data_IF_310756865415
#
_entry.id   IF_310756865415
#
_cell.length_a   1.000
_cell.length_b   1.000
_cell.length_c   1.000
_cell.angle_alpha   90.00
_cell.angle_beta   90.00
_cell.angle_gamma   90.00
#
_symmetry.space_group_name_H-M   'P 1'
#
loop_
_entity.id
_entity.type
_entity.pdbx_description
1 polymer ?
#
# COMPACT_ATOMS: atom_id res chain seq x y z
N UNK A 1 -3.93 -29.80 -1.15
CA UNK A 1 -2.96 -28.04 -1.01
C UNK A 1 -3.70 -27.82 0.44
N UNK A 2 -2.98 -28.01 1.66
CA UNK A 2 -3.40 -27.69 3.05
C UNK A 2 -4.01 -26.36 2.94
N UNK A 3 -4.88 -25.49 4.11
CA UNK A 3 -5.41 -24.56 4.14
C UNK A 3 -4.30 -23.39 4.78
N UNK A 4 -3.68 -24.45 5.59
CA UNK A 4 -2.47 -23.68 6.65
C UNK A 4 -1.11 -23.17 5.48
N UNK A 5 -1.14 -24.07 4.34
CA UNK A 5 0.05 -23.80 3.45
C UNK A 5 -0.48 -22.00 2.35
N UNK A 6 -1.73 -22.30 2.20
CA UNK A 6 -2.40 -21.25 1.84
C UNK A 6 -2.55 -20.09 2.44
N UNK A 7 -2.81 -19.90 3.65
CA UNK A 7 -2.56 -18.74 4.81
C UNK A 7 -0.99 -18.52 5.32
N UNK A 8 -0.42 -19.40 5.05
CA UNK A 8 1.19 -18.72 5.04
C UNK A 8 2.18 -18.53 3.80
N UNK A 9 1.25 -18.89 2.51
CA UNK A 9 1.91 -18.24 1.27
C UNK A 9 1.17 -16.85 1.32
N UNK A 10 0.03 -16.04 1.84
CA UNK A 10 -1.19 -15.32 1.65
C UNK A 10 -0.07 -13.98 2.68
N UNK A 11 -0.11 -14.74 4.09
CA UNK A 11 0.87 -13.80 5.04
C UNK A 11 -0.14 -12.64 5.59
N UNK A 12 -1.46 -12.97 5.96
CA UNK A 12 -2.58 -12.09 6.71
C UNK A 12 -1.99 -11.02 7.13
N UNK A 13 -0.69 -11.00 7.79
CA UNK A 13 -0.18 -9.66 8.81
C UNK A 13 0.17 -8.41 7.48
N UNK A 14 0.64 -8.78 6.74
CA UNK A 14 0.69 -7.88 5.78
C UNK A 14 -0.39 -6.95 5.21
N UNK A 15 -1.74 -7.62 5.47
CA UNK A 15 -2.78 -6.56 5.16
C UNK A 15 -3.02 -6.05 5.78
N UNK A 16 -2.47 -5.49 6.98
CA UNK A 16 -2.73 -4.96 8.03
C UNK A 16 -1.66 -3.76 7.82
N UNK A 17 -0.80 -3.83 6.75
CA UNK A 17 -0.19 -2.21 6.28
C UNK A 17 -1.30 -1.25 5.48
N UNK A 18 -1.75 -1.76 4.81
CA UNK A 18 -3.07 -1.18 3.68
C UNK A 18 -4.01 -0.86 4.08
N UNK A 19 -4.81 -2.22 5.45
CA UNK A 19 -6.10 -1.87 5.86
C UNK A 19 -6.58 -0.48 5.96
N UNK A 20 -5.87 0.29 7.28
CA UNK A 20 -6.18 1.61 7.30
C UNK A 20 -6.47 2.51 6.83
N UNK A 21 -5.48 2.49 5.22
CA UNK A 21 -5.44 3.75 4.44
C UNK A 21 -6.66 3.40 3.59
N UNK A 22 -6.95 2.03 3.25
CA UNK A 22 -8.52 2.02 2.68
C UNK A 22 -9.33 2.40 3.43
N UNK A 23 -9.60 2.36 4.53
CA UNK A 23 -10.33 2.32 5.58
C UNK A 23 -10.80 4.09 5.64
N UNK A 24 -9.78 4.64 5.54
CA UNK A 24 -9.51 5.73 5.93
C UNK A 24 -10.31 6.93 4.18
N UNK A 25 -9.81 5.91 3.55
CA UNK A 25 -10.10 6.52 2.18
C UNK A 25 -11.92 6.68 1.92
N UNK A 26 -12.57 4.92 2.54
CA UNK A 26 -14.03 5.06 2.41
C UNK A 26 -14.63 6.26 4.06
N UNK A 27 -13.69 6.35 4.53
CA UNK A 27 -14.27 7.21 5.17
C UNK A 27 -14.72 8.40 5.08
N UNK A 28 -13.54 8.57 4.15
CA UNK A 28 -13.12 10.74 3.83
C UNK A 28 -14.55 10.63 2.99
N UNK A 29 -14.81 9.51 1.41
CA UNK A 29 -16.10 9.48 0.80
C UNK A 29 -17.06 9.38 1.71
N UNK A 30 -17.56 8.46 2.36
CA UNK A 30 -18.75 8.45 3.42
C UNK A 30 -18.54 9.92 4.02
N UNK A 31 -17.90 10.89 4.51
CA UNK A 31 -18.46 12.08 5.20
C UNK A 31 -18.42 13.07 4.47
N UNK A 32 -17.79 13.18 3.05
CA UNK A 32 -18.34 13.85 2.01
C UNK A 32 -19.72 13.89 1.34
N UNK A 33 -20.10 12.60 0.62
CA UNK A 33 -21.09 12.52 0.24
C UNK A 33 -22.31 11.62 0.91
N UNK A 34 -22.65 11.15 2.16
CA UNK A 34 -22.99 10.44 3.07
C UNK A 34 -24.00 11.30 3.94
N UNK A 35 -25.21 11.67 4.53
CA UNK A 35 -26.21 12.41 5.19
C UNK A 35 -25.22 11.69 6.35
N UNK A 36 -25.17 13.23 7.39
CA UNK A 36 -24.48 12.62 8.93
C UNK A 36 -25.12 11.22 9.32
N UNK A 37 -24.17 10.38 10.24
CA UNK A 37 -24.67 9.38 10.90
C UNK A 37 -25.11 7.89 9.72
N UNK A 38 -25.00 8.32 8.88
CA UNK A 38 -25.65 6.81 7.53
C UNK A 38 -23.94 6.49 7.54
N UNK A 39 -23.75 4.65 7.74
CA UNK A 39 -22.82 4.31 7.00
C UNK A 39 -23.13 2.95 6.65
N UNK A 40 -22.78 3.07 5.45
CA UNK A 40 -23.15 2.35 4.24
C UNK A 40 -21.94 0.72 4.01
N UNK A 41 -22.62 0.19 5.20
CA UNK A 41 -21.72 -0.99 5.60
C UNK A 41 -21.21 -2.45 4.60
N UNK A 42 -22.88 -2.16 3.74
CA UNK A 42 -22.74 -3.13 2.99
C UNK A 42 -21.33 -2.72 1.44
N UNK A 43 -21.04 -1.53 1.22
CA UNK A 43 -20.09 -1.02 0.35
C UNK A 43 -18.81 -1.13 1.58
N UNK A 44 -18.74 -1.01 2.43
CA UNK A 44 -17.73 -1.67 3.18
C UNK A 44 -17.32 -2.94 3.31
N UNK A 45 -18.24 -3.92 3.26
CA UNK A 45 -17.58 -5.00 2.83
C UNK A 45 -16.92 -5.62 1.48
N UNK A 46 -17.96 -5.14 0.68
CA UNK A 46 -17.20 -5.22 -0.74
C UNK A 46 -16.15 -4.18 -1.41
N UNK A 47 -16.08 -3.39 -0.69
CA UNK A 47 -14.60 -2.45 -0.52
C UNK A 47 -13.71 -3.50 0.37
N UNK A 48 -13.38 -3.93 1.27
CA UNK A 48 -12.90 -5.35 1.90
C UNK A 48 -12.61 -6.54 0.95
N UNK A 49 -13.77 -6.61 0.68
CA UNK A 49 -13.40 -8.08 -0.61
C UNK A 49 -12.45 -7.39 -1.20
N UNK A 50 -12.70 -6.51 -2.08
CA UNK A 50 -11.95 -5.98 -3.51
C UNK A 50 -10.40 -5.87 -2.78
N UNK A 51 -10.32 -5.11 -1.62
CA UNK A 51 -9.10 -4.93 -1.21
C UNK A 51 -8.36 -6.41 -0.61
N UNK A 52 -9.24 -7.05 -0.18
CA UNK A 52 -8.37 -8.92 -0.38
C UNK A 52 -8.08 -9.37 -1.28
N UNK A 53 -8.97 -9.22 -2.02
CA UNK A 53 -8.23 -9.58 -3.43
C UNK A 53 -7.26 -9.00 -4.22
N UNK A 54 -7.16 -7.86 -4.13
CA UNK A 54 -5.82 -7.18 -4.40
C UNK A 54 -4.72 -7.45 -4.27
N UNK A 55 -4.71 -7.33 -2.68
CA UNK A 55 -3.46 -7.70 -1.72
C UNK A 55 -2.96 -9.14 -2.00
N UNK A 56 -3.88 -9.88 -1.83
CA UNK A 56 -3.22 -11.33 -2.49
C UNK A 56 -2.67 -11.63 -3.71
N UNK A 57 -3.75 -11.29 -4.60
CA UNK A 57 -3.20 -11.34 -6.34
C UNK A 57 -1.83 -10.65 -6.08
N UNK A 58 -1.56 -9.36 -6.09
CA UNK A 58 -0.17 -8.30 -6.03
C UNK A 58 0.71 -9.37 -5.18
N UNK A 59 0.62 -9.78 -4.46
CA UNK A 59 1.45 -10.67 -3.95
C UNK A 59 1.46 -12.28 -4.21
N UNK A 60 0.75 -12.67 -4.72
CA UNK A 60 0.90 -14.01 -5.79
C UNK A 60 1.30 -13.77 -6.95
N UNK A 61 1.41 -12.57 -7.61
CA UNK A 61 1.79 -12.47 -9.20
C UNK A 61 3.19 -12.36 -8.35
N UNK A 62 3.57 -11.45 -7.33
CA UNK A 62 5.28 -11.05 -7.21
C UNK A 62 5.62 -12.35 -7.04
N UNK A 63 5.34 -13.07 -6.29
CA UNK A 63 5.83 -14.90 -6.15
C UNK A 63 6.19 -15.28 -7.05
N UNK A 64 5.11 -15.34 -8.24
CA UNK A 64 5.28 -16.33 -9.49
C UNK A 64 6.62 -15.27 -10.66
N UNK A 65 6.57 -14.06 -10.56
CA UNK A 65 7.12 -13.62 -11.88
C UNK A 65 9.01 -13.52 -11.01
N UNK A 66 8.95 -13.72 -9.73
CA UNK A 66 10.16 -13.41 -9.05
C UNK A 66 10.87 -15.24 -8.35
N UNK A 67 10.06 -16.17 -9.01
CA UNK A 67 10.37 -17.33 -8.37
C UNK A 67 12.10 -17.12 -8.47
N UNK A 68 12.57 -17.39 -9.12
CA UNK A 68 13.89 -17.84 -9.77
C UNK A 68 15.14 -17.17 -8.69
N UNK A 69 14.74 -15.55 -8.42
CA UNK A 69 15.29 -14.39 -7.50
C UNK A 69 15.34 -14.93 -6.18
N UNK A 70 14.20 -15.11 -5.78
CA UNK A 70 14.04 -15.71 -4.73
C UNK A 70 14.31 -16.65 -4.40
N UNK A 71 14.43 -18.00 -5.27
CA UNK A 71 15.00 -19.64 -4.78
C UNK A 71 17.37 -18.55 -5.06
N UNK A 72 17.44 -17.65 -5.45
CA UNK A 72 19.13 -17.69 -5.54
C UNK A 72 19.18 -16.80 -4.21
N UNK A 73 17.98 -16.25 -3.51
CA UNK A 73 18.01 -15.18 -2.31
C UNK A 73 18.59 -16.30 -0.99
N UNK A 74 19.09 -16.42 0.04
CA UNK A 74 19.19 -17.17 1.27
C UNK A 74 18.17 -16.80 2.09
N UNK A 75 17.44 -15.71 1.99
CA UNK A 75 16.50 -14.89 3.28
C UNK A 75 14.97 -15.09 2.39
N UNK A 76 14.79 -15.34 0.58
CA UNK A 76 13.86 -15.39 0.62
C UNK A 76 13.18 -17.48 -0.44
N UNK A 77 14.46 -17.93 -0.62
CA UNK A 77 14.54 -19.21 -1.06
C UNK A 77 13.72 -20.33 -0.28
N UNK A 78 13.31 -19.95 0.83
CA UNK A 78 12.55 -21.08 1.41
C UNK A 78 11.26 -20.68 1.35
N UNK A 79 10.47 -19.64 0.57
CA UNK A 79 9.24 -19.08 -0.30
C UNK A 79 8.56 -20.22 -1.26
N UNK A 80 7.73 -20.78 -1.07
CA UNK A 80 6.58 -21.89 -1.38
C UNK A 80 6.77 -22.14 -3.15
N UNK A 81 7.19 -20.92 -3.73
CA UNK A 81 6.93 -21.40 -5.00
C UNK A 81 8.78 -21.56 -5.41
N UNK A 82 9.48 -20.38 -4.44
CA UNK A 82 11.31 -20.95 -4.67
C UNK A 82 11.51 -22.21 -4.04
N UNK A 83 11.01 -22.58 -2.99
CA UNK A 83 10.99 -24.02 -2.07
C UNK A 83 10.84 -25.32 -3.33
N UNK A 84 9.95 -24.95 -4.12
CA UNK A 84 8.97 -26.12 -4.67
C UNK A 84 8.27 -26.77 -4.05
N UNK A 85 7.36 -26.12 -2.97
CA UNK A 85 6.78 -26.62 -1.64
C UNK A 85 5.35 -26.42 -2.31
N UNK A 86 5.27 -25.21 -3.57
CA UNK A 86 3.74 -25.00 -4.12
C UNK A 86 4.27 -25.36 -5.56
N UNK A 87 2.79 -25.81 -5.92
CA UNK A 87 3.23 -25.67 -7.94
C UNK A 87 2.83 -24.08 -8.10
N UNK A 88 3.33 -24.13 -9.39
CA UNK A 88 2.98 -22.88 -10.27
C UNK A 88 2.06 -22.83 -11.13
N UNK A 89 0.77 -24.16 -11.17
CA UNK A 89 -0.32 -24.26 -11.82
C UNK A 89 -1.21 -23.62 -10.06
N UNK A 90 -1.14 -23.89 -9.23
CA UNK A 90 -1.38 -23.43 -7.65
C UNK A 90 -1.40 -22.48 -7.33
N UNK A 91 -0.65 -21.28 -7.99
CA UNK A 91 0.03 -20.14 -7.56
C UNK A 91 -0.62 -19.43 -8.80
N UNK A 92 -1.50 -19.66 -10.15
CA UNK A 92 -2.15 -19.25 -11.13
C UNK A 92 -3.71 -19.13 -10.84
N UNK A 93 -3.75 -20.57 -10.24
CA UNK A 93 -5.46 -20.93 -9.59
C UNK A 93 -5.91 -19.71 -8.69
N UNK A 94 -4.81 -19.63 -7.59
CA UNK A 94 -4.78 -18.51 -6.75
C UNK A 94 -4.80 -17.12 -7.27
N UNK A 95 -3.94 -16.90 -8.39
CA UNK A 95 -3.90 -15.51 -9.03
C UNK A 95 -5.17 -15.26 -9.59
N UNK A 96 -5.74 -16.05 -10.62
CA UNK A 96 -6.95 -16.36 -11.05
C UNK A 96 -8.63 -16.24 -10.15
N UNK A 97 -8.17 -16.67 -8.72
CA UNK A 97 -9.16 -16.45 -7.68
C UNK A 97 -8.95 -15.25 -7.04
N UNK A 98 -8.31 -14.57 -6.52
CA UNK A 98 -8.12 -13.10 -6.24
C UNK A 98 -8.53 -12.31 -6.93
N UNK A 99 -7.74 -12.53 -8.25
CA UNK A 99 -8.80 -11.84 -9.78
C UNK A 99 -10.03 -11.61 -9.88
N UNK A 100 -10.42 -12.81 -9.30
CA UNK A 100 -11.64 -12.81 -9.83
C UNK A 100 -12.69 -12.13 -8.03
N UNK A 101 -12.42 -12.33 -7.28
CA UNK A 101 -12.46 -11.84 -6.02
C UNK A 101 -12.27 -10.05 -5.72
N UNK A 102 -11.41 -9.73 -6.55
CA UNK A 102 -11.43 -8.23 -6.92
C UNK A 102 -12.48 -7.61 -7.65
N UNK A 103 -12.56 -8.72 -9.15
CA UNK A 103 -13.29 -8.14 -9.73
C UNK A 103 -14.76 -8.09 -9.69
N UNK A 104 -15.49 -8.93 -8.51
CA UNK A 104 -16.30 -9.48 -8.08
C UNK A 104 -16.76 -8.10 -7.03
N UNK A 105 -15.45 -7.82 -5.48
CA UNK A 105 -15.71 -6.89 -5.06
C UNK A 105 -16.44 -5.27 -5.48
N UNK A 106 -15.19 -4.43 -6.60
CA UNK A 106 -15.44 -3.80 -7.63
C UNK A 106 -16.94 -4.08 -8.27
N UNK A 107 -17.12 -4.83 -8.79
CA UNK A 107 -18.03 -4.79 -9.78
C UNK A 107 -19.77 -4.83 -8.42
N UNK A 108 -19.80 -5.48 -7.58
CA UNK A 108 -20.78 -5.25 -6.59
C UNK A 108 -20.82 -3.30 -5.85
N UNK A 109 -20.01 -3.01 -5.97
CA UNK A 109 -19.95 -1.71 -5.83
C UNK A 109 -20.37 -0.39 -6.49
N UNK A 110 -19.85 -0.31 -7.93
CA UNK A 110 -20.23 0.08 -9.03
C UNK A 110 -19.14 -0.13 -10.49
N UNK A 111 -19.87 0.41 -11.73
CA UNK A 111 -19.30 -0.06 -12.84
C UNK A 111 -17.87 0.53 -13.01
N UNK A 112 -17.67 2.25 -11.95
CA UNK A 112 -16.92 3.20 -12.48
C UNK A 112 -15.46 2.02 -11.79
N UNK A 113 -15.89 1.64 -10.21
CA UNK A 113 -14.89 1.06 -9.69
C UNK A 113 -14.53 -0.33 -10.18
N UNK A 114 -15.27 -1.04 -10.92
CA UNK A 114 -14.95 -2.42 -11.86
C UNK A 114 -14.28 -1.86 -12.76
N UNK A 115 -14.32 -0.81 -13.51
CA UNK A 115 -13.80 -0.25 -14.70
C UNK A 115 -12.49 -0.17 -14.29
N UNK A 116 -12.02 0.63 -13.14
CA UNK A 116 -10.70 1.31 -12.68
C UNK A 116 -9.69 0.01 -12.03
N UNK A 117 -10.66 -1.03 -11.93
CA UNK A 117 -9.58 -2.03 -11.26
C UNK A 117 -8.43 -3.03 -11.74
N UNK A 118 -8.79 -2.35 -13.63
CA UNK A 118 -7.29 -2.36 -14.23
C UNK A 118 -6.18 -1.63 -14.06
N UNK A 119 -6.35 -0.46 -13.00
CA UNK A 119 -5.00 0.32 -12.40
C UNK A 119 -4.19 -0.38 -11.71
N UNK A 120 -5.03 -0.98 -10.70
CA UNK A 120 -3.85 -1.87 -9.71
C UNK A 120 -3.70 -3.19 -10.33
N UNK A 121 -4.11 -3.34 -10.55
CA UNK A 121 -3.51 -4.58 -11.16
C UNK A 121 -2.35 -4.98 -11.88
N UNK A 122 -2.65 -3.37 -13.43
CA UNK A 122 -1.53 -3.08 -13.96
C UNK A 122 -0.02 -2.47 -13.32
N UNK A 123 -0.49 -2.05 -12.24
CA UNK A 123 0.95 -2.12 -11.38
C UNK A 123 1.29 -2.76 -10.34
N UNK A 124 0.87 -3.95 -9.99
CA UNK A 124 1.11 -5.40 -9.13
C UNK A 124 1.65 -6.02 -10.07
N UNK A 125 1.74 -5.89 -11.77
CA UNK A 125 2.03 -6.92 -12.95
C UNK A 125 3.54 -5.99 -13.10
N UNK A 126 4.15 -4.66 -13.49
CA UNK A 126 5.11 -3.94 -13.96
C UNK A 126 5.80 -3.95 -12.06
N UNK A 127 5.16 -4.18 -11.11
CA UNK A 127 6.54 -3.83 -9.93
C UNK A 127 7.30 -4.93 -9.82
N UNK A 128 7.43 -6.51 -10.02
CA UNK A 128 7.96 -6.79 -9.77
C UNK A 128 9.54 -6.92 -11.20
N UNK A 129 8.83 -6.38 -11.85
CA UNK A 129 9.52 -6.20 -13.42
C UNK A 129 10.55 -5.00 -13.27
N UNK A 130 10.38 -3.73 -12.40
CA UNK A 130 11.47 -2.24 -12.66
C UNK A 130 12.18 -2.83 -11.10
N UNK A 131 12.13 -3.29 -10.63
CA UNK A 131 13.81 -4.11 -9.39
C UNK A 131 14.44 -4.30 -10.39
N UNK A 132 14.33 -4.95 -11.72
CA UNK A 132 15.27 -5.47 -12.62
C UNK A 132 16.26 -4.42 -13.46
N UNK A 133 15.74 -2.84 -13.46
CA UNK A 133 15.80 -2.28 -14.67
C UNK A 133 16.12 -0.52 -13.84
N UNK A 134 15.76 -0.10 -12.71
CA UNK A 134 15.41 0.93 -12.06
C UNK A 134 15.40 0.56 -10.75
N UNK A 135 15.95 1.56 -9.45
CA UNK A 135 15.82 1.84 -8.34
C UNK A 135 14.73 2.66 -7.87
N UNK A 136 13.90 3.27 -8.89
CA UNK A 136 12.99 3.26 -8.59
C UNK A 136 11.41 2.49 -8.31
N UNK A 137 12.08 1.08 -8.01
CA UNK A 137 10.77 0.39 -7.28
C UNK A 137 10.55 0.18 -6.53
N UNK A 138 11.16 0.90 -5.47
CA UNK A 138 10.67 1.09 -4.18
C UNK A 138 9.28 2.25 -4.15
N UNK A 139 9.97 3.03 -5.08
CA UNK A 139 8.75 4.26 -5.47
C UNK A 139 7.06 3.60 -6.33
N UNK A 140 7.33 2.97 -7.18
CA UNK A 140 6.61 1.89 -7.99
C UNK A 140 5.84 0.94 -6.55
N UNK A 141 6.61 0.56 -5.99
CA UNK A 141 5.41 -0.56 -4.62
C UNK A 141 4.94 0.72 -3.74
N UNK A 142 5.29 1.73 -3.70
CA UNK A 142 4.83 2.92 -2.79
C UNK A 142 3.56 3.20 -3.45
N UNK A 143 3.52 3.64 -4.65
CA UNK A 143 2.50 3.63 -5.44
C UNK A 143 1.29 2.50 -5.55
N UNK A 144 1.59 1.36 -5.84
CA UNK A 144 0.90 -0.17 -5.50
C UNK A 144 0.17 0.31 -3.91
N UNK A 145 0.23 0.79 -3.50
CA UNK A 145 -0.12 0.81 -2.06
C UNK A 145 -1.06 2.28 -1.84
N UNK A 146 -0.47 3.46 -2.81
CA UNK A 146 -0.82 4.62 -2.43
C UNK A 146 -2.37 4.51 -2.85
N UNK A 147 -2.37 4.02 -4.37
CA UNK A 147 -3.77 3.81 -4.86
C UNK A 147 -4.79 2.67 -3.78
N UNK A 148 -4.43 2.64 -2.56
CA UNK A 148 -5.18 1.65 -2.14
C UNK A 148 -6.44 2.73 -1.54
N UNK A 149 -6.19 3.87 -0.35
CA UNK A 149 -7.07 5.14 -0.41
C UNK A 149 -8.12 5.45 -1.44
N UNK A 150 -7.37 5.87 -2.55
CA UNK A 150 -7.68 6.52 -3.67
C UNK A 150 -8.90 5.64 -4.16
N UNK A 151 -8.64 4.43 -3.91
CA UNK A 151 -9.85 3.05 -5.04
C UNK A 151 -10.89 2.89 -3.89
N UNK A 152 -10.93 2.73 -2.95
CA UNK A 152 -11.85 3.04 -1.95
C UNK A 152 -12.46 4.54 -1.77
N UNK A 153 -11.80 5.53 -1.52
CA UNK A 153 -12.63 6.87 -1.75
C UNK A 153 -13.78 7.03 -3.01
N UNK A 154 -13.15 6.07 -4.20
CA UNK A 154 -13.99 6.20 -5.57
C UNK A 154 -14.96 5.06 -6.09
N UNK A 155 -14.97 3.85 -5.14
CA UNK A 155 -15.87 3.35 -4.78
C UNK A 155 -17.14 3.90 -4.32
N UNK A 156 -16.87 4.71 -3.44
CA UNK A 156 -18.23 5.70 -2.57
C UNK A 156 -18.37 6.47 -4.06
N UNK A 157 -17.34 7.67 -4.00
CA UNK A 157 -18.04 8.49 -4.63
C UNK A 157 -18.65 8.81 -5.89
N UNK A 158 -18.27 7.53 -6.66
CA UNK A 158 -18.60 6.78 -7.51
C UNK A 158 -20.18 6.51 -8.01
N UNK A 159 -20.78 6.43 -6.58
CA UNK A 159 -22.74 5.92 -6.28
C UNK A 159 -23.45 7.35 -7.18
N UNK A 160 -22.55 8.35 -6.74
CA UNK A 160 -22.62 9.55 -6.38
C UNK A 160 -22.56 10.41 -7.72
N UNK A 161 -21.43 10.10 -8.42
CA UNK A 161 -21.17 11.22 -8.82
C UNK A 161 -20.52 10.15 -10.75
N UNK A 162 -21.03 8.55 -10.42
CA UNK A 162 -20.02 8.04 -11.71
C UNK A 162 -18.78 8.46 -12.29
N UNK A 163 -18.59 8.93 -13.00
CA UNK A 163 -17.07 9.03 -13.86
C UNK A 163 -16.81 10.08 -13.39
N UNK A 164 -17.67 11.42 -12.92
CA UNK A 164 -17.08 12.59 -12.95
C UNK A 164 -16.47 12.02 -11.21
N UNK A 165 -17.07 11.31 -10.44
CA UNK A 165 -15.67 10.82 -9.17
C UNK A 165 -14.57 11.20 -9.69
N UNK A 166 -14.44 10.93 -11.04
CA UNK A 166 -12.64 11.14 -11.23
C UNK A 166 -12.08 12.17 -12.06
N UNK A 167 -13.21 12.79 -12.96
CA UNK A 167 -12.89 13.83 -14.10
C UNK A 167 -13.41 14.85 -13.55
N UNK A 168 -14.81 14.72 -12.84
CA UNK A 168 -15.55 16.06 -12.26
C UNK A 168 -14.84 16.89 -11.32
N UNK A 169 -15.33 18.48 -12.26
CA UNK A 169 -15.15 19.44 -10.76
C UNK A 169 -15.82 19.66 -9.81
N UNK A 170 -15.40 20.77 -8.80
CA UNK A 170 -16.55 21.15 -7.87
C UNK A 170 -16.14 20.41 -6.56
N UNK A 171 -15.16 20.33 -6.35
CA UNK A 171 -14.23 19.80 -5.02
C UNK A 171 -14.03 20.69 -4.09
N UNK A 172 -13.56 20.85 -2.67
CA UNK A 172 -13.17 21.82 -1.99
C UNK A 172 -12.57 22.99 -2.37
N UNK A 173 -12.39 23.32 -3.38
CA UNK A 173 -11.64 24.30 -4.28
C UNK A 173 -12.26 24.78 -5.41
N UNK A 174 -13.53 24.79 -5.77
CA UNK A 174 -14.30 25.02 -6.80
C UNK A 174 -14.13 24.53 -7.50
N UNK A 175 -13.37 24.98 -8.93
CA UNK A 175 -12.87 24.56 -9.84
C UNK A 175 -11.87 23.07 -10.06
N UNK A 176 -11.25 22.78 -8.30
CA UNK A 176 -10.68 21.22 -8.70
C UNK A 176 -11.25 20.75 -8.68
N UNK A 177 -10.45 19.15 -8.76
CA UNK A 177 -10.94 17.89 -8.80
C UNK A 177 -11.79 17.31 -7.78
N UNK A 178 -12.79 16.91 -7.85
CA UNK A 178 -13.02 15.89 -6.19
C UNK A 178 -12.27 15.51 -5.83
N UNK A 179 -11.41 14.77 -5.90
CA UNK A 179 -10.67 13.69 -5.24
C UNK A 179 -9.35 14.91 -4.37
N UNK A 180 -9.03 15.91 -4.67
CA UNK A 180 -7.89 17.28 -4.42
C UNK A 180 -8.98 17.86 -3.96
N UNK A 181 -7.74 18.54 -2.47
CA UNK A 181 -6.44 17.74 -2.38
C UNK A 181 -6.71 17.27 -1.67
N UNK A 182 -7.72 16.34 -0.85
CA UNK A 182 -7.86 15.50 0.70
C UNK A 182 -7.07 14.42 -0.02
N UNK A 183 -7.73 13.23 -0.89
CA UNK A 183 -7.57 11.61 -1.32
C UNK A 183 -6.35 11.93 -1.82
N UNK A 184 -5.89 13.32 -3.10
CA UNK A 184 -4.37 12.88 -3.50
C UNK A 184 -3.40 13.37 -2.64
N UNK A 185 -3.37 14.10 -1.11
CA UNK A 185 -2.47 13.95 -0.65
C UNK A 185 -2.24 12.82 0.10
N UNK A 186 -3.62 12.04 0.44
CA UNK A 186 -3.69 11.09 1.49
C UNK A 186 -2.51 10.03 0.29
N UNK A 187 -3.37 9.92 -0.82
CA UNK A 187 -2.40 8.80 -1.39
C UNK A 187 -1.37 8.53 -2.15
N UNK A 188 -0.79 10.24 -2.08
CA UNK A 188 0.27 10.35 -2.33
C UNK A 188 1.58 10.53 -0.90
N UNK A 189 0.65 10.65 -0.08
CA UNK A 189 1.74 10.47 1.66
C UNK A 189 2.10 8.83 1.65
N UNK A 190 1.06 8.08 1.59
CA UNK A 190 0.63 6.85 0.84
C UNK A 190 2.28 5.93 0.70
N UNK A 191 1.92 6.70 -0.51
CA UNK A 191 3.28 6.15 -1.75
C UNK A 191 4.63 6.65 -0.95
N UNK A 192 4.80 7.61 -0.45
CA UNK A 192 5.82 8.24 0.02
C UNK A 192 6.08 7.43 1.23
N UNK A 193 5.48 7.17 1.92
CA UNK A 193 5.39 6.26 3.43
C UNK A 193 6.38 4.97 3.10
N UNK A 194 5.51 4.32 2.37
CA UNK A 194 5.69 3.03 1.67
C UNK A 194 7.32 3.04 0.54
N UNK A 195 7.47 3.71 0.32
CA UNK A 195 8.69 3.88 -0.27
C UNK A 195 9.87 4.38 0.53
N UNK A 196 9.62 4.84 1.45
CA UNK A 196 10.59 5.07 3.09
C UNK A 196 11.10 3.63 3.26
N UNK A 197 9.56 3.14 3.70
CA UNK A 197 9.70 1.77 4.52
C UNK A 197 10.31 0.74 3.80
N UNK A 198 10.25 0.47 2.24
CA UNK A 198 10.61 -0.38 1.57
C UNK A 198 11.95 -0.25 0.81
N UNK A 199 12.44 1.06 0.77
CA UNK A 199 14.49 1.55 0.93
C UNK A 199 14.55 0.84 2.15
N UNK A 200 14.16 0.58 3.35
CA UNK A 200 14.83 0.77 4.72
C UNK A 200 15.09 -1.58 4.53
N UNK A 201 13.61 -1.44 4.35
CA UNK A 201 13.41 -2.84 4.21
C UNK A 201 14.52 -3.94 3.41
N UNK A 202 14.77 -3.15 2.25
CA UNK A 202 15.69 -3.58 1.22
C UNK A 202 17.09 -3.76 1.86
N UNK A 203 17.64 -3.03 2.60
CA UNK A 203 18.63 -2.92 3.49
C UNK A 203 19.67 -4.23 3.54
N UNK A 204 18.56 -5.07 3.94
CA UNK A 204 18.96 -6.67 4.64
C UNK A 204 19.25 -7.56 2.87
N UNK A 205 18.91 -7.17 2.42
CA UNK A 205 18.70 -7.68 0.68
C UNK A 205 20.55 -6.99 -0.27
N UNK A 206 20.98 -6.34 0.16
CA UNK A 206 22.15 -4.97 -0.17
C UNK A 206 23.06 -6.22 -1.11
N UNK A 207 23.61 -7.38 -0.33
CA UNK A 207 24.25 -7.99 -1.05
C UNK A 207 23.93 -9.05 -1.81
N UNK A 208 22.75 -9.77 -1.94
CA UNK A 208 22.27 -10.75 -2.75
C UNK A 208 21.72 -9.65 -4.08
N UNK A 209 21.44 -8.45 -3.84
CA UNK A 209 20.72 -7.59 -5.21
C UNK A 209 22.00 -7.23 -5.91
N UNK A 210 22.75 -6.77 -5.12
CA UNK A 210 24.35 -6.55 -5.95
C UNK A 210 25.06 -7.87 -6.58
N UNK A 211 25.03 -9.25 -6.34
CA UNK A 211 25.06 -9.90 -6.86
C UNK A 211 24.43 -10.39 -7.97
N UNK A 212 23.03 -10.25 -7.95
CA UNK A 212 21.77 -11.06 -8.92
C UNK A 212 21.34 -9.54 -9.92
N UNK A 213 21.84 -8.66 -9.65
CA UNK A 213 22.22 -7.40 -10.66
C UNK A 213 20.51 -6.81 -10.39
N UNK A 214 20.01 -6.79 -9.16
CA UNK A 214 18.93 -6.11 -8.51
C UNK A 214 18.78 -4.28 -8.21
N UNK A 215 18.28 -3.77 -8.85
CA UNK A 215 18.44 -2.32 -8.68
C UNK A 215 17.62 -1.87 -7.57
N UNK A 216 17.69 -2.52 -6.64
CA UNK A 216 17.23 -1.99 -5.08
C UNK A 216 18.17 -0.23 -4.80
N UNK A 217 17.39 0.75 -3.94
CA UNK A 217 18.14 1.89 -3.77
C UNK A 217 19.39 2.01 -2.79
N UNK A 218 18.98 0.81 -1.60
CA UNK A 218 20.44 0.33 -0.94
C UNK A 218 21.79 -0.02 -1.31
N UNK A 219 21.37 -1.28 -2.95
CA UNK A 219 22.36 -1.85 -3.39
C UNK A 219 23.43 -0.60 -4.65
N UNK A 220 22.34 0.43 -4.53
CA UNK A 220 23.09 1.54 -5.72
C UNK A 220 23.57 2.59 -4.93
N UNK A 221 23.29 3.13 -3.54
CA UNK A 221 23.75 4.12 -3.40
C UNK A 221 24.02 3.82 -1.82
N UNK A 222 24.84 4.74 -1.35
CA UNK A 222 25.60 4.70 -0.36
C UNK A 222 24.57 4.63 1.16
N UNK A 223 25.02 4.09 2.12
CA UNK A 223 24.18 4.10 3.48
C UNK A 223 23.77 5.38 3.86
N UNK A 224 24.70 6.36 3.77
CA UNK A 224 24.41 7.64 4.01
C UNK A 224 23.46 8.59 3.15
N UNK A 225 23.47 7.92 2.03
CA UNK A 225 22.04 8.62 0.94
C UNK A 225 21.17 7.84 1.12
N UNK A 226 20.97 6.60 1.28
CA UNK A 226 19.72 5.37 1.55
C UNK A 226 19.21 6.25 3.18
N UNK A 227 19.87 6.50 4.18
CA UNK A 227 19.19 7.29 5.64
C UNK A 227 18.61 8.60 5.14
N UNK A 228 19.45 9.48 4.50
CA UNK A 228 19.20 10.56 4.16
C UNK A 228 17.58 11.21 3.24
N UNK A 229 17.86 10.03 1.88
CA UNK A 229 16.49 9.80 1.50
C UNK A 229 15.41 9.23 2.23
N UNK A 230 15.55 8.65 2.64
CA UNK A 230 14.46 7.50 4.02
C UNK A 230 13.85 9.03 4.71
N UNK A 231 14.72 10.03 5.19
CA UNK A 231 14.27 10.92 6.00
C UNK A 231 13.69 11.98 5.12
N UNK A 232 13.85 12.43 4.29
CA UNK A 232 13.33 13.41 3.08
C UNK A 232 12.18 13.28 3.02
N UNK A 233 11.65 11.55 2.22
CA UNK A 233 10.21 11.14 2.62
C UNK A 233 9.94 11.23 3.02
N UNK A 234 10.01 10.66 4.41
CA UNK A 234 9.69 10.92 6.14
C UNK A 234 8.85 12.26 6.05
N UNK A 235 9.84 13.29 5.66
CA UNK A 235 9.18 15.03 6.33
C UNK A 235 7.84 15.16 4.60
N UNK A 236 8.38 14.49 3.80
CA UNK A 236 7.33 14.92 2.64
C UNK A 236 6.14 13.68 3.00
N UNK A 237 5.71 13.11 3.35
CA UNK A 237 4.67 12.16 4.07
C UNK A 237 4.09 12.56 4.39
N UNK A 238 4.14 13.05 5.72
CA UNK A 238 4.38 14.02 6.48
C UNK A 238 3.81 15.24 6.43
N UNK A 239 4.23 15.65 5.35
CA UNK A 239 3.87 17.15 4.44
C UNK A 239 2.56 16.82 3.94
N UNK A 240 2.38 15.56 3.24
CA UNK A 240 1.31 15.49 2.52
C UNK A 240 0.09 14.87 3.43
N UNK A 241 0.24 14.07 4.46
CA UNK A 241 -1.01 14.07 5.70
C UNK A 241 -1.02 15.44 6.20
N UNK A 242 -0.17 16.66 6.25
CA UNK A 242 -0.89 17.62 7.21
C UNK A 242 -1.39 18.50 6.28
N UNK A 243 -1.11 18.87 3.96
CA UNK A 243 -2.08 19.14 3.39
C UNK A 243 -3.80 18.75 3.32
N UNK A 244 -3.50 17.13 3.81
CA UNK A 244 -4.45 16.45 3.16
C UNK A 244 -5.72 16.79 4.17
N UNK A 245 -5.23 16.71 5.74
CA UNK A 245 -5.51 17.18 7.05
C UNK A 245 -7.40 16.43 6.56
N UNK A 246 -7.67 15.23 6.32
CA UNK A 246 -9.18 15.28 5.91
C UNK A 246 -9.90 15.09 7.24
N UNK A 247 -10.26 15.22 8.42
CA UNK A 247 -11.07 15.89 9.63
C UNK A 247 -10.51 17.09 9.89
N UNK A 248 -9.82 17.72 9.26
CA UNK A 248 -9.79 19.62 9.55
C UNK A 248 -8.98 19.68 11.14
N UNK A 249 -8.78 18.64 11.77
CA UNK A 249 -8.73 17.68 13.39
C UNK A 249 -7.26 17.70 13.63
N UNK A 250 -7.25 18.27 14.64
CA UNK A 250 -5.75 18.19 15.46
C UNK A 250 -4.98 17.01 15.70
N UNK A 251 -5.91 16.30 15.99
CA UNK A 251 -5.89 14.70 16.42
C UNK A 251 -5.30 13.90 14.91
N UNK A 252 -5.26 14.01 14.20
CA UNK A 252 -5.04 13.45 13.06
C UNK A 252 -3.45 13.73 12.80
N UNK A 253 -2.97 15.55 12.45
CA UNK A 253 -2.09 15.80 12.83
C UNK A 253 -0.40 15.37 13.38
N UNK A 254 -1.49 15.07 14.89
CA UNK A 254 -0.60 14.92 16.26
C UNK A 254 -0.14 13.86 15.83
N UNK A 255 -1.39 12.36 15.16
CA UNK A 255 -0.92 10.91 15.60
C UNK A 255 0.07 10.84 14.30
N UNK A 256 0.38 12.05 12.83
CA UNK A 256 1.03 11.92 11.60
C UNK A 256 2.47 12.32 12.16
N UNK A 257 2.45 13.26 13.00
CA UNK A 257 3.60 14.01 13.32
C UNK A 257 4.38 12.26 14.39
N UNK A 258 4.05 12.25 15.51
CA UNK A 258 4.31 11.51 16.07
C UNK A 258 4.93 9.95 15.25
N UNK A 259 3.73 9.39 14.39
CA UNK A 259 4.25 8.37 13.81
C UNK A 259 5.46 8.68 12.28
N UNK A 260 5.55 10.06 12.72
CA UNK A 260 6.85 10.70 11.46
C UNK A 260 8.24 10.42 11.72
N UNK A 261 8.22 11.21 13.48
CA UNK A 261 9.05 10.96 14.26
C UNK A 261 9.69 9.94 14.76
N UNK A 262 8.66 8.54 14.99
CA UNK A 262 8.83 7.12 15.34
C UNK A 262 10.14 6.68 14.06
N UNK A 263 9.53 6.98 12.61
CA UNK A 263 9.93 6.29 11.54
C UNK A 263 10.96 6.79 11.47
N UNK A 264 11.12 8.06 11.59
CA UNK A 264 12.36 8.91 11.23
C UNK A 264 13.76 8.77 12.21
N UNK A 265 13.22 7.99 13.53
CA UNK A 265 13.90 7.62 14.56
C UNK A 265 14.44 6.15 14.34
N UNK A 266 13.88 5.57 14.09
CA UNK A 266 14.31 4.01 13.27
C UNK A 266 14.90 4.19 12.01
N UNK A 267 14.58 4.90 11.58
CA UNK A 267 15.68 4.70 9.99
C UNK A 267 17.46 5.48 10.63
N UNK A 268 17.49 6.49 11.30
CA UNK A 268 18.03 7.45 11.97
C UNK A 268 19.53 6.44 12.73
N UNK A 269 18.69 5.31 13.47
CA UNK A 269 19.22 4.35 14.26
C UNK A 269 19.59 2.91 14.03
N UNK A 270 19.10 2.91 12.18
CA UNK A 270 19.44 1.42 11.43
C UNK A 270 20.37 0.20 11.51
N UNK A 271 22.09 1.13 12.07
CA UNK A 271 22.96 0.18 12.76
C UNK A 271 23.13 0.11 13.83
N UNK A 272 22.58 0.97 15.24
CA UNK A 272 22.88 0.97 16.58
C UNK A 272 21.18 -0.05 17.17
N UNK A 273 20.44 -0.17 16.21
CA UNK A 273 18.95 -1.41 16.70
C UNK A 273 19.33 -2.56 16.33
N UNK A 274 19.25 -3.50 17.23
CA UNK A 274 19.33 -4.99 17.63
C UNK A 274 17.68 -5.33 17.00
N UNK A 275 17.60 -6.00 15.63
CA UNK A 275 16.27 -6.42 14.95
C UNK A 275 15.74 -5.06 14.60
N UNK A 276 16.96 -4.57 13.83
CA UNK A 276 16.09 -3.25 13.04
C UNK A 276 14.81 -3.61 12.01
N UNK A 277 15.14 -4.31 11.32
CA UNK A 277 13.55 -4.85 10.64
C UNK A 277 12.66 -4.91 11.13
N UNK A 278 12.44 -5.52 12.68
CA UNK A 278 11.26 -6.13 13.07
C UNK A 278 10.58 -4.85 13.22
N UNK A 279 11.94 -3.86 14.37
CA UNK A 279 11.06 -2.54 14.77
C UNK A 279 10.54 -1.77 14.01
N UNK A 280 11.20 -2.01 12.50
CA UNK A 280 11.26 -1.17 11.40
C UNK A 280 9.77 -1.28 10.71
N UNK A 281 9.47 -2.59 10.89
CA UNK A 281 7.96 -3.51 10.40
C UNK A 281 6.99 -2.91 11.75
N UNK A 282 7.21 -2.69 12.68
CA UNK A 282 6.30 -2.83 13.54
C UNK A 282 6.04 -1.15 13.22
N UNK A 283 6.58 -0.27 13.99
CA UNK A 283 6.53 0.60 13.98
C UNK A 283 5.99 1.64 12.40
N UNK A 284 6.04 1.10 11.33
CA UNK A 284 5.66 1.34 9.92
C UNK A 284 3.92 0.89 9.91
N UNK A 285 3.89 -0.71 10.15
CA UNK A 285 2.46 -0.68 10.41
C UNK A 285 1.53 -0.29 11.43
N UNK A 286 2.21 0.22 12.91
CA UNK A 286 1.67 1.26 13.65
C UNK A 286 1.39 2.90 12.84
N UNK A 287 1.84 2.70 12.02
CA UNK A 287 1.59 4.21 11.23
C UNK A 287 0.55 4.29 10.90
N UNK A 288 -0.24 3.64 9.79
CA UNK A 288 -1.56 3.84 9.63
C UNK A 288 -2.72 3.23 10.30
N UNK A 289 -2.28 2.39 12.05
CA UNK A 289 -3.81 2.02 12.94
C UNK A 289 -2.95 3.13 13.56
N UNK A 290 -2.73 4.35 13.59
CA UNK A 290 -2.63 5.65 14.73
C UNK A 290 -3.13 6.49 13.80
N UNK A 291 -3.50 6.71 12.12
CA UNK A 291 -3.91 7.76 11.86
C UNK A 291 -5.54 7.54 11.72
N UNK A 292 -6.03 6.19 11.60
CA UNK A 292 -7.19 5.31 11.68
C UNK A 292 -7.96 5.92 12.76
N UNK A 293 -7.56 5.97 14.02
CA UNK A 293 -7.86 6.11 15.37
C UNK A 293 -9.26 7.73 15.26
N UNK A 294 -8.28 8.99 14.90
CA UNK A 294 -9.53 10.08 14.98
C UNK A 294 -10.82 9.37 13.88
N UNK A 295 -11.04 8.90 12.86
CA UNK A 295 -12.36 8.49 12.13
C UNK A 295 -12.62 7.21 12.79
N UNK A 296 -12.03 6.91 14.14
CA UNK A 296 -13.27 5.80 15.06
C UNK A 296 -13.37 6.13 16.12
N UNK A 297 -13.06 7.46 16.55
CA UNK A 297 -13.31 7.59 18.62
C UNK A 297 -13.93 8.82 18.20
N UNK A 298 -13.88 9.62 16.89
CA UNK A 298 -14.96 10.77 17.21
C UNK A 298 -15.94 10.44 15.87
#
# INVERSE_FOLDING_TARGET
MDIKQIMSFIKIEHTLFSLPFIIIGFFIAVEQFYPSGEMPLADLVWVLVAAVGARVLARTLNRIIDRNIDAENPRTAQRHLASGTMSMSTAWTLAVAFLGMLLLGAGMLNEVALAMSWLPVLTFVVYPYTKRFTWLCHLWLGLCLGLAPAGAWVAIAADFHGWEAITGTGGEFGNGLLWYPTIFFISLGVTLWITAFDINYARMDVESDRKHGINSFPARFSERATTRTSIQLTLLWFACFTLANPMEEAWFLIGALIMALANAYVMLRNESLDKFQDILFKVSVSTGWVLILPFVLL
#
